data_IF_714886879858
#
_entry.id   IF_714886879858
#
_cell.length_a   1.000
_cell.length_b   1.000
_cell.length_c   1.000
_cell.angle_alpha   90.00
_cell.angle_beta   90.00
_cell.angle_gamma   90.00
#
_symmetry.space_group_name_H-M   'P 1'
#
loop_
_entity.id
_entity.type
_entity.pdbx_description
1 polymer ?
#
# COMPACT_ATOMS: atom_id res chain seq x y z
N UNK A 1 -1.85 -29.61 0.42
CA UNK A 1 -1.48 -30.63 1.34
C UNK A 1 -2.57 -31.16 0.84
N UNK A 2 -2.25 -32.79 1.21
CA UNK A 2 -3.37 -33.69 1.05
C UNK A 2 -3.01 -33.83 2.68
N UNK A 3 -3.74 -34.65 3.40
CA UNK A 3 -4.17 -34.81 4.67
C UNK A 3 -4.76 -36.35 4.59
N UNK A 4 -4.17 -37.03 4.63
CA UNK A 4 -4.55 -38.74 4.14
C UNK A 4 -5.14 -39.20 5.98
N UNK A 5 -6.33 -39.39 5.92
CA UNK A 5 -7.20 -39.75 7.31
C UNK A 5 -7.58 -40.63 7.17
N UNK A 6 -7.69 -42.07 7.41
CA UNK A 6 -8.28 -43.65 7.33
C UNK A 6 -9.26 -43.67 8.20
N UNK A 7 -10.50 -44.08 7.33
CA UNK A 7 -11.76 -44.00 7.88
C UNK A 7 -11.89 -45.76 8.22
N UNK A 8 -12.63 -46.59 8.97
CA UNK A 8 -12.83 -47.59 8.78
C UNK A 8 -14.66 -47.38 9.31
N UNK A 9 -15.33 -48.14 8.03
CA UNK A 9 -16.40 -48.65 8.30
C UNK A 9 -17.18 -50.03 8.12
N UNK A 10 -17.50 -50.62 9.02
CA UNK A 10 -17.87 -52.15 8.93
C UNK A 10 -19.57 -51.66 8.50
N UNK A 11 -19.71 -52.27 7.42
CA UNK A 11 -20.58 -52.86 6.39
C UNK A 11 -21.54 -51.80 5.78
N UNK A 12 -21.37 -51.37 4.24
CA UNK A 12 -22.38 -51.14 3.20
C UNK A 12 -23.23 -50.05 3.28
N UNK A 13 -22.51 -48.54 3.84
CA UNK A 13 -22.81 -47.57 2.90
C UNK A 13 -21.77 -46.76 2.28
N UNK A 14 -21.84 -46.66 1.06
CA UNK A 14 -21.04 -45.71 0.26
C UNK A 14 -20.97 -44.42 1.26
N UNK A 15 -20.07 -43.85 1.82
CA UNK A 15 -19.70 -42.13 1.79
C UNK A 15 -19.26 -41.72 1.16
N UNK A 16 -20.50 -40.51 1.31
CA UNK A 16 -20.12 -39.68 0.43
C UNK A 16 -18.47 -38.95 0.56
N UNK A 17 -17.83 -38.93 -0.44
CA UNK A 17 -16.40 -38.32 -0.58
C UNK A 17 -16.26 -36.56 -0.36
N UNK A 18 -15.62 -36.84 1.16
CA UNK A 18 -14.82 -35.48 1.91
C UNK A 18 -13.74 -34.93 1.36
N UNK A 19 -14.18 -34.40 -0.07
CA UNK A 19 -12.94 -33.65 -0.08
C UNK A 19 -12.84 -32.67 0.71
N UNK A 20 -11.91 -32.64 0.96
CA UNK A 20 -11.55 -31.35 2.15
C UNK A 20 -10.73 -30.38 1.36
N UNK A 21 -11.56 -29.42 0.41
CA UNK A 21 -10.29 -28.11 0.37
C UNK A 21 -9.90 -27.31 0.69
N UNK A 22 -8.70 -27.10 1.11
CA UNK A 22 -7.83 -25.83 2.11
C UNK A 22 -7.12 -25.14 1.03
N UNK A 23 -7.69 -23.88 1.55
CA UNK A 23 -7.01 -22.75 0.46
C UNK A 23 -5.85 -22.48 1.71
N UNK A 24 -4.89 -22.51 0.23
CA UNK A 24 -3.47 -21.62 0.82
C UNK A 24 -3.21 -20.64 0.65
N UNK A 25 -3.04 -19.75 2.28
CA UNK A 25 -2.76 -18.52 2.72
C UNK A 25 -1.66 -18.11 2.21
N UNK A 26 -1.75 -17.63 1.15
CA UNK A 26 -0.74 -16.48 0.47
C UNK A 26 -0.14 -15.37 1.06
N UNK A 27 -0.46 -15.05 2.74
CA UNK A 27 -0.14 -14.51 3.36
C UNK A 27 0.91 -14.64 4.20
N UNK A 28 1.28 -15.71 4.18
CA UNK A 28 1.96 -16.35 4.83
C UNK A 28 3.60 -16.60 4.02
N UNK A 29 4.91 -16.33 4.40
CA UNK A 29 5.94 -16.68 4.37
C UNK A 29 5.96 -18.26 3.61
N UNK A 30 6.00 -19.43 4.21
CA UNK A 30 6.40 -20.42 3.90
C UNK A 30 5.18 -20.94 2.97
N UNK A 31 4.00 -20.41 2.64
CA UNK A 31 3.44 -20.54 1.60
C UNK A 31 4.16 -19.85 0.11
N UNK A 32 4.46 -18.89 0.44
CA UNK A 32 5.16 -17.83 -0.58
C UNK A 32 6.66 -18.42 -1.23
N UNK A 33 7.54 -18.98 -0.17
CA UNK A 33 8.48 -19.68 -0.52
C UNK A 33 8.12 -20.78 -1.57
N UNK A 34 6.86 -21.83 -1.07
CA UNK A 34 6.79 -22.55 -1.73
C UNK A 34 6.22 -22.79 -3.28
N UNK A 35 5.57 -21.61 -3.32
CA UNK A 35 5.15 -20.61 -4.41
C UNK A 35 6.39 -20.47 -5.71
N UNK A 36 6.85 -19.78 -4.75
CA UNK A 36 8.19 -18.82 -5.89
C UNK A 36 9.31 -20.43 -6.16
N UNK A 37 9.59 -21.27 -5.10
CA UNK A 37 10.12 -22.66 -5.74
C UNK A 37 9.37 -23.71 -6.93
N UNK A 38 8.35 -23.24 -7.21
CA UNK A 38 7.52 -23.79 -8.12
C UNK A 38 7.13 -22.94 -9.75
N UNK A 39 7.93 -21.49 -9.36
CA UNK A 39 7.33 -20.77 -10.08
C UNK A 39 8.30 -21.06 -11.52
N UNK A 40 8.36 -20.75 -12.76
CA UNK A 40 8.66 -21.19 -13.79
C UNK A 40 9.93 -19.82 -14.48
N UNK A 41 9.27 -18.61 -13.61
CA UNK A 41 10.25 -16.99 -14.06
C UNK A 41 10.53 -16.85 -12.36
N UNK A 42 11.50 -15.97 -12.30
CA UNK A 42 12.17 -15.73 -10.89
C UNK A 42 10.95 -14.38 -10.72
N UNK A 43 10.50 -14.53 -9.73
CA UNK A 43 9.74 -13.82 -9.24
C UNK A 43 9.79 -13.76 -7.06
N UNK A 44 10.29 -12.25 -6.81
CA UNK A 44 10.10 -12.08 -5.11
C UNK A 44 8.98 -11.79 -4.97
N UNK A 45 8.51 -12.35 -4.05
CA UNK A 45 7.32 -12.03 -3.64
C UNK A 45 6.95 -12.15 -1.99
N UNK A 46 6.72 -10.44 -1.65
CA UNK A 46 6.65 -10.36 0.16
C UNK A 46 4.84 -10.37 0.95
N UNK A 47 5.25 -11.38 1.44
CA UNK A 47 3.61 -11.62 1.97
C UNK A 47 2.80 -10.58 3.65
N UNK A 48 1.92 -10.79 3.54
CA UNK A 48 0.95 -9.75 4.55
C UNK A 48 1.65 -9.70 5.72
N UNK A 49 2.14 -11.50 6.36
CA UNK A 49 2.88 -11.79 7.69
C UNK A 49 4.34 -11.03 7.15
N UNK A 50 5.06 -10.94 6.50
CA UNK A 50 6.97 -10.43 6.34
C UNK A 50 6.65 -9.25 6.49
N UNK A 51 5.56 -8.69 5.74
CA UNK A 51 5.08 -7.39 6.00
C UNK A 51 4.87 -6.11 7.32
N UNK A 52 4.24 -6.79 7.61
CA UNK A 52 3.89 -7.03 9.30
C UNK A 52 4.80 -6.96 10.59
N UNK A 53 5.91 -7.99 9.89
CA UNK A 53 6.72 -8.57 10.65
C UNK A 53 8.60 -7.38 10.35
N UNK A 54 8.30 -6.85 9.67
CA UNK A 54 8.98 -5.82 8.64
C UNK A 54 8.84 -4.35 8.98
N UNK A 55 7.57 -4.33 9.95
CA UNK A 55 6.81 -2.72 10.28
C UNK A 55 6.78 -1.53 8.98
N UNK A 56 6.40 -2.18 8.10
CA UNK A 56 6.28 -1.49 6.47
C UNK A 56 4.27 -0.86 6.58
N UNK A 57 4.35 0.21 6.70
CA UNK A 57 2.86 0.25 6.65
C UNK A 57 2.55 0.39 5.02
N UNK A 58 3.00 0.65 4.19
CA UNK A 58 2.81 0.59 2.64
C UNK A 58 3.38 -0.39 1.95
N UNK A 59 3.07 -0.24 0.14
CA UNK A 59 3.42 -0.75 -0.92
C UNK A 59 5.00 -0.39 -1.11
N UNK A 60 5.23 0.72 -1.20
CA UNK A 60 6.44 1.80 -1.71
C UNK A 60 7.67 1.15 -0.54
N UNK A 61 7.29 1.08 0.42
CA UNK A 61 8.50 0.31 1.81
C UNK A 61 8.35 -0.62 1.84
N UNK A 62 7.61 -1.63 1.69
CA UNK A 62 7.55 -3.08 0.89
C UNK A 62 8.55 -3.26 0.24
N UNK A 63 8.44 -2.43 -1.67
CA UNK A 63 9.29 -3.25 -2.26
C UNK A 63 10.56 -2.87 -2.04
N UNK A 64 10.98 -1.58 -1.59
CA UNK A 64 12.47 -1.14 -1.03
C UNK A 64 12.85 -2.54 -0.18
N UNK A 65 12.38 -3.28 0.34
CA UNK A 65 12.60 -4.54 1.16
C UNK A 65 13.10 -5.68 0.08
N UNK A 66 12.96 -5.67 -1.33
CA UNK A 66 13.33 -6.62 -2.06
C UNK A 66 14.74 -5.82 -2.78
N UNK A 67 15.51 -6.98 -2.81
CA UNK A 67 16.91 -6.24 -3.24
C UNK A 67 16.52 -5.80 -4.71
N UNK A 68 17.62 -4.92 -4.90
CA UNK A 68 18.07 -3.95 -5.83
C UNK A 68 16.40 -3.46 -6.30
N UNK A 69 16.01 -2.47 -5.29
CA UNK A 69 14.75 -1.74 -5.20
C UNK A 69 15.09 -0.71 -4.46
N UNK A 70 14.90 0.54 -4.66
CA UNK A 70 15.07 1.75 -4.35
C UNK A 70 14.10 2.43 -4.01
N UNK A 71 14.29 3.55 -2.67
CA UNK A 71 13.00 3.88 -2.82
C UNK A 71 13.10 5.46 -3.80
N UNK A 72 12.56 6.09 -4.72
CA UNK A 72 13.16 7.09 -5.82
C UNK A 72 12.30 8.39 -5.45
N UNK A 73 12.09 9.66 -5.39
CA UNK A 73 11.04 10.70 -5.11
C UNK A 73 9.91 10.86 -5.13
N UNK A 74 9.47 10.11 -6.21
CA UNK A 74 7.87 9.66 -6.10
C UNK A 74 7.41 8.04 -5.95
N UNK A 75 8.21 7.18 -7.28
CA UNK A 75 8.18 5.77 -7.73
C UNK A 75 9.14 5.27 -6.81
N UNK A 76 9.43 4.13 -6.92
CA UNK A 76 10.67 3.23 -6.45
C UNK A 76 11.67 2.99 -7.75
N UNK A 77 12.85 3.17 -7.93
CA UNK A 77 13.83 2.66 -8.96
C UNK A 77 13.90 1.33 -8.62
N UNK A 78 14.27 0.34 -9.78
CA UNK A 78 14.67 -0.75 -9.69
C UNK A 78 15.56 -1.10 -10.75
N UNK A 79 17.02 -1.63 -9.92
CA UNK A 79 18.31 -2.29 -11.08
C UNK A 79 18.38 -0.25 -11.40
N UNK A 80 18.53 0.33 -10.34
CA UNK A 80 18.69 1.91 -11.44
C UNK A 80 18.08 2.55 -12.33
N UNK A 81 17.09 1.49 -12.65
CA UNK A 81 15.91 2.29 -13.51
C UNK A 81 14.95 2.73 -13.21
N UNK A 82 14.75 4.25 -13.40
CA UNK A 82 13.48 5.39 -13.24
C UNK A 82 12.31 4.65 -13.25
N UNK A 83 11.20 5.25 -12.69
CA UNK A 83 9.53 4.74 -13.15
C UNK A 83 9.00 4.47 -14.59
N UNK A 84 10.05 5.32 -15.37
CA UNK A 84 9.41 4.76 -17.10
C UNK A 84 9.29 3.57 -17.22
N UNK A 85 10.64 2.66 -16.89
CA UNK A 85 10.85 1.17 -17.29
C UNK A 85 10.09 0.55 -16.53
N UNK A 86 9.04 0.85 -15.35
CA UNK A 86 8.77 -0.29 -14.49
C UNK A 86 7.07 -0.18 -14.91
N UNK A 87 6.45 -1.04 -14.22
CA UNK A 87 4.97 -1.27 -14.34
C UNK A 87 4.49 -1.44 -13.02
N UNK A 88 3.17 -0.95 -12.78
CA UNK A 88 2.64 -1.36 -11.69
C UNK A 88 1.24 -2.20 -11.83
N UNK A 89 1.07 -3.02 -11.00
CA UNK A 89 -0.20 -3.78 -11.26
C UNK A 89 -1.39 -4.12 -9.98
N UNK A 90 -2.56 -4.09 -10.16
CA UNK A 90 -2.96 -4.34 -9.22
C UNK A 90 -3.71 -5.83 -9.35
N UNK A 91 -3.63 -6.93 -8.80
CA UNK A 91 -4.36 -8.29 -8.94
C UNK A 91 -4.42 -8.72 -10.33
N UNK A 92 -2.89 -8.23 -10.88
CA UNK A 92 -2.51 -8.59 -12.46
C UNK A 92 -2.89 -7.63 -13.24
N UNK A 93 -4.05 -6.73 -12.91
CA UNK A 93 -4.56 -6.15 -14.17
C UNK A 93 -3.74 -4.03 -13.77
N UNK A 94 -3.23 -3.35 -14.78
CA UNK A 94 -2.55 -2.01 -14.82
C UNK A 94 -2.96 -1.17 -14.34
N UNK A 95 -2.58 -0.57 -13.37
CA UNK A 95 -3.17 0.87 -12.81
C UNK A 95 -2.44 1.90 -13.56
N UNK A 96 -3.50 2.92 -13.87
CA UNK A 96 -3.34 4.50 -14.45
C UNK A 96 -2.64 5.29 -13.27
N UNK A 97 -1.18 6.00 -13.55
CA UNK A 97 -0.93 7.02 -12.61
C UNK A 97 -1.91 8.33 -12.31
N UNK A 98 -1.47 8.49 -11.06
CA UNK A 98 -2.50 9.71 -10.72
C UNK A 98 -1.61 11.43 -11.04
N UNK A 99 -0.41 11.13 -11.75
CA UNK A 99 0.11 12.15 -11.87
C UNK A 99 0.91 12.27 -13.50
N UNK A 100 0.40 12.64 -14.41
CA UNK A 100 1.23 12.89 -15.71
C UNK A 100 2.54 12.94 -15.50
N UNK A 101 3.06 13.80 -14.96
CA UNK A 101 4.33 13.14 -14.94
C UNK A 101 5.50 12.08 -14.66
N UNK A 102 5.13 10.83 -14.25
CA UNK A 102 5.11 9.57 -13.99
C UNK A 102 3.87 8.46 -14.24
N UNK A 103 4.27 7.24 -15.19
CA UNK A 103 3.99 6.72 -15.76
C UNK A 103 3.05 5.70 -14.53
N UNK A 104 3.50 5.49 -13.30
CA UNK A 104 3.42 4.49 -12.62
C UNK A 104 2.35 5.13 -11.14
N UNK A 105 1.49 4.58 -11.00
CA UNK A 105 0.95 5.07 -9.63
C UNK A 105 1.70 4.85 -8.71
N UNK A 106 1.69 6.13 -7.73
CA UNK A 106 2.61 5.84 -6.35
C UNK A 106 1.82 4.60 -5.50
N UNK A 107 2.89 3.81 -5.09
CA UNK A 107 3.14 2.67 -4.52
C UNK A 107 2.79 3.06 -2.79
N UNK A 108 2.44 4.29 -2.56
CA UNK A 108 2.16 5.05 -1.15
C UNK A 108 0.78 5.02 -1.14
N UNK A 109 -0.16 5.38 -1.88
CA UNK A 109 -1.35 4.53 -1.76
C UNK A 109 -1.94 3.40 -1.11
N UNK A 110 -1.17 1.80 -1.38
CA UNK A 110 -1.45 0.70 -0.89
C UNK A 110 -1.02 0.26 0.16
N UNK A 111 -1.67 0.41 1.09
CA UNK A 111 -1.42 0.12 2.75
C UNK A 111 -1.53 -1.66 2.75
N UNK A 112 -0.57 -1.91 3.77
CA UNK A 112 -0.15 -2.84 3.95
C UNK A 112 -1.49 -3.75 4.40
N UNK A 113 -2.60 -2.90 4.84
CA UNK A 113 -3.99 -3.67 5.74
C UNK A 113 -4.46 -4.14 4.45
N UNK A 114 -4.64 -3.14 3.19
CA UNK A 114 -4.95 -4.30 2.25
C UNK A 114 -4.15 -5.11 1.03
N UNK A 115 -3.10 -5.62 1.64
CA UNK A 115 -2.27 -6.38 0.40
C UNK A 115 -2.06 -7.55 1.36
N UNK A 116 -2.03 -8.31 0.28
CA UNK A 116 -2.01 -9.78 0.47
C UNK A 116 -0.37 -10.10 0.27
N UNK A 117 0.20 -9.80 -0.45
CA UNK A 117 1.32 -10.16 -0.91
C UNK A 117 1.36 -9.23 -1.64
N UNK A 118 3.31 -8.49 -2.31
CA UNK A 118 3.32 -8.27 -3.21
C UNK A 118 4.86 -9.00 -4.15
N UNK A 119 4.43 -8.84 -5.54
CA UNK A 119 5.09 -9.43 -6.09
C UNK A 119 6.15 -8.58 -6.78
N UNK A 120 7.27 -8.74 -7.27
CA UNK A 120 8.43 -7.76 -7.80
C UNK A 120 8.83 -8.73 -8.90
N UNK A 121 8.48 -8.98 -10.10
CA UNK A 121 8.86 -9.67 -11.14
C UNK A 121 10.13 -8.74 -11.69
N UNK A 122 11.26 -9.24 -11.94
CA UNK A 122 12.43 -8.03 -12.52
C UNK A 122 12.85 -8.73 -13.88
N UNK A 123 11.69 -10.10 -14.28
CA UNK A 123 12.19 -11.04 -15.70
C UNK A 123 11.12 -10.65 -16.42
N UNK A 124 11.37 -10.54 -17.88
CA UNK A 124 10.82 -9.97 -18.95
C UNK A 124 10.31 -11.50 -19.12
N UNK A 125 8.71 -11.05 -19.33
CA UNK A 125 7.70 -12.29 -19.30
C UNK A 125 6.56 -11.66 -20.65
N UNK A 126 5.85 -12.82 -21.08
CA UNK A 126 4.81 -12.38 -22.01
C UNK A 126 3.84 -11.67 -21.04
N UNK A 127 3.30 -12.85 -19.72
CA UNK A 127 2.59 -12.02 -18.92
C UNK A 127 2.73 -10.30 -18.45
N UNK A 128 3.74 -10.04 -18.69
CA UNK A 128 4.14 -8.74 -18.33
C UNK A 128 3.77 -7.67 -19.66
N UNK A 129 3.60 -6.64 -19.38
CA UNK A 129 3.71 -5.17 -20.49
C UNK A 129 4.75 -5.23 -21.52
N UNK A 130 4.82 -5.18 -23.24
CA UNK A 130 6.23 -5.42 -23.58
C UNK A 130 7.04 -4.04 -23.33
N UNK A 131 6.71 -2.64 -22.69
CA UNK A 131 7.19 -1.63 -22.26
C UNK A 131 8.33 -1.75 -20.62
N UNK A 132 8.04 -3.06 -19.93
CA UNK A 132 8.84 -3.40 -18.48
C UNK A 132 10.40 -3.43 -18.70
N UNK A 133 11.18 -2.41 -18.55
CA UNK A 133 12.86 -3.44 -18.58
C UNK A 133 13.27 -3.01 -17.09
N UNK A 134 12.33 -2.51 -16.60
CA UNK A 134 12.92 -2.62 -14.55
C UNK A 134 12.34 -3.76 -13.82
N UNK A 135 11.05 -3.33 -13.56
CA UNK A 135 10.20 -4.75 -12.99
C UNK A 135 8.99 -4.50 -13.15
N UNK A 136 8.05 -5.19 -13.26
CA UNK A 136 6.67 -5.28 -12.89
C UNK A 136 6.53 -5.87 -11.17
N UNK A 137 5.42 -4.81 -10.69
CA UNK A 137 5.47 -4.59 -9.14
C UNK A 137 3.49 -5.07 -9.57
N UNK A 138 3.49 -6.30 -8.61
CA UNK A 138 2.15 -6.68 -8.90
C UNK A 138 1.32 -6.63 -7.29
N UNK A 139 1.08 -5.94 -6.70
CA UNK A 139 0.06 -5.82 -5.66
C UNK A 139 -1.06 -6.80 -5.59
N UNK A 140 -0.95 -7.55 -4.94
CA UNK A 140 -2.57 -8.68 -4.55
C UNK A 140 -2.74 -8.31 -3.52
N UNK A 141 -3.97 -7.97 -3.70
CA UNK A 141 -5.17 -7.36 -2.27
C UNK A 141 -5.70 -8.74 -1.66
N UNK A 142 -6.19 -8.48 -0.30
CA UNK A 142 -6.99 -9.50 0.62
C UNK A 142 -8.25 -9.76 -0.47
N UNK A 143 -8.19 -11.14 0.31
CA UNK A 143 -9.33 -11.60 -0.28
C UNK A 143 -10.33 -12.15 1.16
N UNK A 144 -11.59 -12.48 1.01
CA UNK A 144 -12.20 -12.68 2.27
C UNK A 144 -12.41 -14.13 1.78
N UNK A 145 -11.42 -14.90 2.86
CA UNK A 145 -11.53 -16.63 3.31
C UNK A 145 -12.85 -16.83 4.28
N UNK A 146 -13.49 -15.92 5.12
CA UNK A 146 -14.74 -15.77 5.91
C UNK A 146 -15.77 -15.38 4.58
N UNK A 147 -17.13 -16.32 5.06
CA UNK A 147 -18.45 -15.90 4.70
C UNK A 147 -18.88 -14.03 5.06
N UNK A 148 -18.17 -13.83 6.01
CA UNK A 148 -18.25 -11.92 6.77
C UNK A 148 -17.11 -12.19 7.02
N UNK A 149 -16.26 -10.75 7.40
CA UNK A 149 -15.49 -10.21 7.82
C UNK A 149 -15.65 -8.65 8.22
N UNK A 150 -15.50 -8.30 9.44
CA UNK A 150 -15.18 -6.97 9.92
C UNK A 150 -13.92 -6.50 11.24
N UNK A 151 -13.05 -5.91 10.18
CA UNK A 151 -12.50 -5.44 11.07
C UNK A 151 -12.34 -3.58 11.54
N UNK A 152 -11.91 -3.09 12.55
CA UNK A 152 -11.75 -1.85 12.80
C UNK A 152 -10.01 -1.95 13.41
N UNK A 153 -9.52 -0.61 13.40
CA UNK A 153 -8.00 -0.70 13.64
C UNK A 153 -7.94 0.72 14.13
N UNK A 154 -7.66 1.26 15.18
CA UNK A 154 -7.46 3.10 15.84
C UNK A 154 -6.18 2.52 16.27
N UNK A 155 -4.94 3.60 15.88
CA UNK A 155 -3.93 3.90 15.98
C UNK A 155 -3.41 5.47 16.40
N UNK A 156 -2.22 5.04 17.16
CA UNK A 156 -1.94 6.75 17.91
C UNK A 156 -0.37 6.42 18.57
N UNK A 157 0.28 7.60 17.76
CA UNK A 157 1.80 7.45 18.25
C UNK A 157 1.90 8.45 18.60
N UNK A 158 3.31 8.90 19.62
CA UNK A 158 3.88 9.76 19.53
C UNK A 158 5.94 9.80 19.52
N UNK A 159 6.06 10.43 19.02
CA UNK A 159 7.86 10.90 18.90
C UNK A 159 7.87 11.56 19.78
N UNK A 160 8.69 10.44 20.76
CA UNK A 160 9.72 11.12 22.30
C UNK A 160 11.10 11.97 21.91
N UNK A 161 11.12 12.34 20.63
CA UNK A 161 12.31 13.48 20.63
C UNK A 161 11.75 14.57 19.73
N UNK A 162 10.51 14.53 19.77
CA UNK A 162 10.11 15.59 19.10
C UNK A 162 8.85 16.53 20.32
N UNK A 163 8.86 16.13 20.94
CA UNK A 163 7.68 16.25 22.94
C UNK A 163 7.55 17.52 22.46
N UNK A 164 8.83 18.47 22.88
CA UNK A 164 9.15 19.49 23.10
C UNK A 164 9.69 20.19 21.89
N UNK A 165 9.38 20.03 20.75
CA UNK A 165 9.84 20.53 19.02
C UNK A 165 7.86 21.19 18.97
N UNK A 166 8.11 22.49 18.15
CA UNK A 166 7.35 23.01 17.31
C UNK A 166 7.22 22.56 16.11
N UNK A 167 5.98 22.05 15.76
CA UNK A 167 5.48 22.13 14.28
C UNK A 167 4.81 22.73 13.49
N UNK A 168 5.21 23.28 12.34
CA UNK A 168 4.54 24.42 11.56
C UNK A 168 3.11 23.38 10.71
N UNK A 169 2.51 24.27 10.44
CA UNK A 169 1.03 23.66 10.04
C UNK A 169 0.47 24.95 8.81
N UNK A 170 0.12 24.18 7.63
CA UNK A 170 -0.82 25.18 6.77
C UNK A 170 -1.64 25.65 7.73
N UNK A 171 -1.57 27.20 7.45
CA UNK A 171 -2.87 28.02 7.99
C UNK A 171 -4.11 26.80 7.04
N UNK A 172 -5.60 27.06 7.96
CA UNK A 172 -6.63 26.92 7.07
C UNK A 172 -7.27 25.96 7.17
N UNK A 173 -6.03 24.61 6.65
CA UNK A 173 -6.22 23.36 6.72
C UNK A 173 -6.39 22.57 7.68
N UNK A 174 -7.70 21.78 7.82
CA UNK A 174 -8.60 20.87 8.81
C UNK A 174 -7.80 19.40 8.99
N UNK A 175 -7.92 18.58 10.03
CA UNK A 175 -7.18 17.34 10.06
C UNK A 175 -7.33 16.46 9.13
N UNK A 176 -8.27 16.32 7.98
CA UNK A 176 -8.57 15.62 6.67
C UNK A 176 -7.39 16.22 5.84
N UNK A 177 -6.38 17.14 5.80
CA UNK A 177 -6.10 18.00 4.92
C UNK A 177 -6.99 19.18 3.91
N UNK A 178 -7.93 18.93 3.88
CA UNK A 178 -8.79 19.88 3.29
C UNK A 178 -9.08 21.01 4.21
N UNK A 179 -9.03 22.37 2.79
CA UNK A 179 -9.46 23.92 3.44
C UNK A 179 -10.68 24.30 3.22
N UNK A 180 -10.81 24.51 4.27
CA UNK A 180 -12.33 25.33 4.20
C UNK A 180 -12.14 26.50 3.36
N UNK A 181 -12.37 27.05 1.92
CA UNK A 181 -12.22 27.59 1.65
C UNK A 181 -13.01 29.10 1.65
N UNK A 182 -13.50 30.15 2.12
CA UNK A 182 -14.22 30.62 2.73
C UNK A 182 -14.80 31.59 1.92
N UNK A 183 -14.41 31.91 0.75
CA UNK A 183 -14.92 32.33 -0.44
C UNK A 183 -15.56 32.21 -1.67
N UNK A 184 -16.17 32.93 -2.29
CA UNK A 184 -17.10 32.81 -3.65
C UNK A 184 -15.80 33.51 -4.41
N UNK A 185 -15.48 33.21 -5.35
CA UNK A 185 -14.47 33.44 -6.10
C UNK A 185 -15.81 34.20 -7.33
N UNK A 186 -16.09 35.53 -6.49
CA UNK A 186 -17.45 35.89 -7.47
C UNK A 186 -16.83 37.34 -7.94
N UNK A 187 -15.81 38.00 -7.15
CA UNK A 187 -15.46 39.22 -7.58
C UNK A 187 -13.82 38.78 -8.06
N UNK A 188 -13.32 39.57 -9.69
CA UNK A 188 -12.10 38.97 -10.03
C UNK A 188 -11.21 40.48 -9.57
N UNK A 189 -11.58 41.21 -8.90
CA UNK A 189 -11.55 42.55 -8.35
C UNK A 189 -10.80 42.40 -6.72
N UNK A 190 -10.96 41.70 -6.05
CA UNK A 190 -11.32 41.38 -4.41
C UNK A 190 -10.34 40.54 -4.55
N UNK A 191 -9.03 40.68 -4.19
CA UNK A 191 -7.47 39.42 -3.75
C UNK A 191 -8.32 39.45 -2.11
N UNK A 192 -9.12 38.37 -2.25
CA UNK A 192 -9.36 37.40 -0.78
C UNK A 192 -8.68 36.84 -0.04
N UNK A 193 -7.19 36.88 -0.07
CA UNK A 193 -6.41 35.49 0.12
C UNK A 193 -5.67 35.84 1.45
N UNK A 194 -6.70 35.60 2.71
CA UNK A 194 -6.10 36.27 3.90
C UNK A 194 -5.38 34.95 4.27
N UNK A 195 -4.20 33.71 3.33
CA UNK A 195 -3.72 33.09 3.91
C UNK A 195 -2.37 33.76 4.17
N UNK A 196 -2.33 33.48 5.59
CA UNK A 196 -1.16 34.56 6.21
C UNK A 196 0.27 33.36 5.70
N UNK A 197 1.43 33.24 4.83
CA UNK A 197 2.65 32.63 4.61
C UNK A 197 3.08 32.44 5.85
N UNK A 198 2.54 32.91 7.12
CA UNK A 198 2.99 32.64 8.11
C UNK A 198 2.19 31.06 8.83
N UNK A 199 3.13 29.64 8.67
CA UNK A 199 2.73 28.71 9.44
C UNK A 199 2.18 29.07 10.94
N UNK A 200 0.75 28.01 10.79
CA UNK A 200 0.43 27.98 12.79
C UNK A 200 1.64 27.00 13.43
N UNK A 201 2.03 27.60 14.37
CA UNK A 201 2.88 26.66 15.28
C UNK A 201 1.89 25.67 16.06
N UNK A 202 2.03 25.03 16.41
CA UNK A 202 1.64 23.78 17.48
C UNK A 202 2.54 23.40 18.26
N UNK A 203 2.72 23.03 19.51
CA UNK A 203 3.15 22.24 20.21
C UNK A 203 3.08 20.40 19.96
N UNK A 204 3.49 19.54 20.11
CA UNK A 204 3.42 18.57 20.10
C UNK A 204 2.41 17.80 19.15
N UNK A 205 2.76 16.88 18.23
CA UNK A 205 2.24 15.93 17.08
C UNK A 205 2.04 15.09 17.52
N UNK A 206 0.61 13.96 17.22
CA UNK A 206 0.34 13.05 17.39
C UNK A 206 -0.22 12.24 16.29
N UNK A 207 1.01 11.07 16.24
CA UNK A 207 0.48 10.63 14.57
C UNK A 207 -0.57 10.03 14.90
N UNK A 208 -2.10 9.63 14.07
CA UNK A 208 -3.07 9.12 14.21
C UNK A 208 -3.41 8.36 13.11
N UNK A 209 -4.20 6.75 12.93
CA UNK A 209 -4.47 6.03 12.19
C UNK A 209 -6.00 5.34 12.37
N UNK A 210 -6.73 5.61 11.46
CA UNK A 210 -7.83 4.52 12.05
C UNK A 210 -8.23 3.85 10.46
N UNK A 211 -8.46 2.59 10.28
CA UNK A 211 -8.74 1.63 9.23
C UNK A 211 -9.57 1.08 9.48
N UNK A 212 -10.57 0.62 8.62
CA UNK A 212 -12.19 -0.32 8.78
C UNK A 212 -12.12 -1.26 7.53
N UNK A 213 -12.36 -2.48 7.75
CA UNK A 213 -12.46 -3.69 7.07
C UNK A 213 -13.93 -4.22 6.85
N UNK A 214 -14.65 -4.17 6.03
CA UNK A 214 -15.46 -4.77 5.94
C UNK A 214 -15.75 -5.66 4.62
N UNK A 215 -16.35 -6.99 4.85
CA UNK A 215 -16.43 -7.70 3.38
C UNK A 215 -17.64 -9.05 3.73
N UNK A 216 -17.92 -9.07 2.44
CA UNK A 216 -19.44 -10.43 2.75
C UNK A 216 -19.29 -11.15 1.35
N UNK A 217 -19.27 -12.44 1.67
CA UNK A 217 -19.66 -13.36 0.41
C UNK A 217 -20.98 -14.19 0.59
N UNK A 218 -21.31 -13.93 -1.07
CA UNK A 218 -22.66 -13.93 -1.45
C UNK A 218 -22.73 -15.25 -2.10
N UNK A 219 -23.07 -16.07 -1.56
CA UNK A 219 -23.21 -17.33 -2.45
C UNK A 219 -24.41 -17.59 -3.44
N UNK A 220 -24.17 -17.63 -4.77
CA UNK A 220 -24.97 -17.55 -5.79
C UNK A 220 -25.38 -18.81 -6.47
N UNK A 221 -26.15 -19.40 -6.12
CA UNK A 221 -26.71 -21.24 -6.71
C UNK A 221 -25.74 -22.11 -6.12
N UNK A 222 -25.54 -23.13 -6.93
CA UNK A 222 -25.08 -24.10 -5.95
C UNK A 222 -23.16 -24.11 -6.14
N UNK A 223 -23.08 -23.61 -6.73
CA UNK A 223 -21.35 -23.50 -6.95
C UNK A 223 -20.80 -21.91 -7.21
N UNK A 224 -21.20 -20.62 -7.59
CA UNK A 224 -20.54 -19.53 -7.56
C UNK A 224 -20.87 -19.02 -6.61
N UNK A 225 -19.83 -17.98 -6.25
CA UNK A 225 -19.76 -16.79 -5.23
C UNK A 225 -19.46 -15.58 -5.96
N UNK A 226 -20.15 -14.65 -5.31
CA UNK A 226 -19.70 -13.21 -5.21
C UNK A 226 -19.39 -12.96 -4.24
N UNK A 227 -17.98 -11.80 -4.14
CA UNK A 227 -17.32 -10.94 -2.80
C UNK A 227 -17.37 -9.97 -3.06
N UNK A 228 -17.76 -9.10 -1.58
CA UNK A 228 -17.74 -7.65 -1.66
C UNK A 228 -17.10 -7.38 -0.67
N UNK A 229 -15.80 -6.71 -1.02
CA UNK A 229 -14.79 -5.96 0.36
C UNK A 229 -14.89 -3.95 0.21
N UNK A 230 -14.67 -4.21 1.32
CA UNK A 230 -14.68 -2.51 1.20
C UNK A 230 -13.38 -2.41 2.46
N UNK A 231 -12.96 -1.62 2.06
CA UNK A 231 -11.68 -1.02 3.09
C UNK A 231 -11.26 0.42 3.18
N UNK A 232 -11.31 1.28 3.97
CA UNK A 232 -10.75 2.74 4.38
C UNK A 232 -9.92 2.54 5.59
N UNK A 233 -9.10 3.31 4.84
CA UNK A 233 -7.65 3.80 6.17
C UNK A 233 -7.59 5.51 5.55
N UNK A 234 -7.14 5.91 6.62
CA UNK A 234 -7.49 7.91 7.12
C UNK A 234 -5.97 7.11 8.09
N UNK A 235 -4.98 7.87 7.21
CA UNK A 235 -3.52 8.34 8.47
C UNK A 235 -3.05 9.61 8.03
N UNK A 236 -2.96 10.52 9.15
CA UNK A 236 -2.15 11.67 9.84
C UNK A 236 -0.97 11.40 10.68
N UNK A 237 0.23 11.56 10.02
CA UNK A 237 1.68 11.17 10.06
C UNK A 237 2.42 12.65 10.37
N UNK A 238 2.95 13.19 11.47
CA UNK A 238 3.66 14.15 11.42
C UNK A 238 5.62 14.34 11.19
N UNK A 239 6.16 14.88 10.57
CA UNK A 239 7.78 14.71 10.33
C UNK A 239 8.40 16.20 10.96
N UNK A 240 9.44 15.94 11.96
CA UNK A 240 9.94 16.95 11.81
C UNK A 240 11.74 16.93 11.96
N UNK A 241 12.29 17.82 11.07
CA UNK A 241 12.83 17.68 10.43
C UNK A 241 13.86 18.62 10.53
N UNK A 242 14.94 18.67 11.24
CA UNK A 242 15.87 20.45 11.45
C UNK A 242 17.27 20.14 10.73
N UNK A 243 17.36 20.74 9.55
CA UNK A 243 18.41 21.27 9.05
C UNK A 243 18.24 22.55 7.71
N UNK A 244 19.45 23.34 7.80
CA UNK A 244 19.65 24.23 6.86
C UNK A 244 19.28 23.82 5.36
N UNK A 245 18.10 24.25 5.27
CA UNK A 245 17.67 23.85 3.67
C UNK A 245 18.91 24.82 2.92
N UNK A 246 19.49 23.70 2.29
CA UNK A 246 20.41 25.20 0.67
C UNK A 246 19.96 24.89 -0.12
N UNK A 247 19.35 25.44 -1.11
CA UNK A 247 19.07 25.80 -2.48
C UNK A 247 20.39 26.09 -3.18
N UNK A 248 20.82 25.51 -3.85
CA UNK A 248 21.66 25.70 -4.66
C UNK A 248 21.40 26.26 -6.14
N UNK A 249 20.89 27.32 -6.53
CA UNK A 249 20.70 27.57 -7.64
C UNK A 249 22.15 27.48 -8.75
N UNK A 250 21.25 27.41 -9.83
CA UNK A 250 22.58 27.40 -10.74
C UNK A 250 23.97 28.65 -10.96
N UNK A 251 23.94 29.09 -10.00
CA UNK A 251 24.31 30.79 -10.16
C UNK A 251 25.33 30.07 -8.63
N UNK A 252 25.45 29.38 -7.93
CA UNK A 252 26.27 29.18 -6.82
C UNK A 252 26.04 29.72 -5.80
N UNK A 253 25.38 30.84 -5.58
CA UNK A 253 24.43 30.94 -4.44
C UNK A 253 23.69 30.71 -3.72
N UNK A 254 24.19 30.13 -2.63
CA UNK A 254 23.35 29.74 -1.29
C UNK A 254 22.43 30.15 -0.61
N UNK A 255 20.65 30.29 -1.23
CA UNK A 255 19.68 30.88 0.02
C UNK A 255 19.43 30.28 0.87
N UNK A 256 18.96 31.36 2.24
CA UNK A 256 19.13 30.15 3.52
C UNK A 256 17.25 30.96 3.76
N UNK A 257 16.49 29.47 3.52
CA UNK A 257 14.94 29.86 4.63
C UNK A 257 15.33 29.12 6.00
#
# INVERSE_FOLDING_TARGET
>A
MTIDQLMSAEEGVALEEITIKSTVNKEKVAALILEQKKAVSIQTTIGAQELSQKGVSNAAAAVTKTAGVSKGAKNVIVRGLGDRYNSTTLNGLPLPSEDPEYKNISLDFFDTNIIKNIGVNKVFSSANAGDVGGANINIVSKELNKLKEASIRLGSGINSQTVSKEFLTIDGANKFGTQKLTHSITDFSVYNFKNSFQPNRQNLQINKSASFKYGKKFVVGTNNTFSVFLVGNSSGNYQYQEGNIKQNTNGGSVFRD
#
